data_IF_781144145680
#
_entry.id   IF_781144145680
#
_cell.length_a   1.000
_cell.length_b   1.000
_cell.length_c   1.000
_cell.angle_alpha   90.00
_cell.angle_beta   90.00
_cell.angle_gamma   90.00
#
_symmetry.space_group_name_H-M   'P 1'
#
loop_
_entity.id
_entity.type
_entity.pdbx_description
1 polymer ?
#
# COMPACT_ATOMS: atom_id res chain seq x y z
N UNK A 1 -16.38 6.40 -1.72
CA UNK A 1 -15.64 5.05 -1.82
C UNK A 1 -16.34 3.84 -2.25
N UNK A 2 -17.14 3.78 -2.14
CA UNK A 2 -17.84 2.42 -2.61
C UNK A 2 -17.25 2.29 -4.46
N UNK A 3 -17.57 3.53 -5.40
CA UNK A 3 -17.36 3.49 -6.90
C UNK A 3 -15.81 3.59 -6.84
N UNK A 4 -15.07 4.19 -6.30
CA UNK A 4 -13.54 4.07 -6.51
C UNK A 4 -12.85 2.62 -6.16
N UNK A 5 -13.71 1.75 -5.05
CA UNK A 5 -13.69 0.42 -4.94
C UNK A 5 -13.66 -0.47 -6.01
N UNK A 6 -15.33 -0.34 -6.46
CA UNK A 6 -15.78 -1.26 -8.09
C UNK A 6 -15.28 -0.52 -8.69
N UNK A 7 -14.36 1.01 -9.29
CA UNK A 7 -14.38 1.20 -10.55
C UNK A 7 -12.63 0.24 -10.90
N UNK A 8 -11.85 -0.19 -9.42
CA UNK A 8 -10.55 -0.75 -9.06
C UNK A 8 -10.60 -1.87 -9.18
N UNK A 9 -12.37 -2.49 -8.88
CA UNK A 9 -12.16 -4.15 -8.55
C UNK A 9 -12.30 -4.19 -10.83
N UNK A 10 -13.20 -3.62 -10.76
CA UNK A 10 -13.45 -3.65 -12.57
C UNK A 10 -12.30 -3.36 -13.46
N UNK A 11 -11.27 -2.66 -12.75
CA UNK A 11 -9.89 -1.94 -13.92
C UNK A 11 -9.03 -3.33 -13.53
N UNK A 12 -8.83 -4.24 -12.66
CA UNK A 12 -8.15 -5.46 -12.31
C UNK A 12 -9.04 -6.80 -12.81
N UNK A 13 -10.25 -6.77 -13.10
CA UNK A 13 -10.90 -8.09 -13.52
C UNK A 13 -10.20 -7.61 -15.14
N UNK A 14 -10.71 -6.37 -15.31
CA UNK A 14 -10.39 -5.95 -16.68
C UNK A 14 -8.60 -6.35 -17.83
N UNK A 15 -8.29 -6.04 -16.82
CA UNK A 15 -6.39 -6.38 -16.99
C UNK A 15 -6.40 -7.91 -16.66
N UNK A 16 -6.93 -8.95 -15.65
CA UNK A 16 -7.00 -10.12 -15.83
C UNK A 16 -7.49 -10.75 -17.04
N UNK A 17 -8.85 -10.05 -16.99
CA UNK A 17 -9.32 -10.74 -18.50
C UNK A 17 -8.43 -10.43 -19.90
N UNK A 18 -7.70 -9.48 -19.74
CA UNK A 18 -6.88 -9.25 -21.09
C UNK A 18 -5.37 -10.01 -21.08
N UNK A 19 -4.77 -10.16 -20.05
CA UNK A 19 -3.50 -10.76 -19.34
C UNK A 19 -4.03 -12.35 -19.72
N UNK A 20 -5.30 -13.26 -19.52
CA UNK A 20 -5.66 -14.58 -19.78
C UNK A 20 -5.93 -14.18 -21.49
N UNK A 21 -6.48 -13.79 -22.08
CA UNK A 21 -6.69 -13.58 -23.39
C UNK A 21 -5.30 -13.63 -24.34
N UNK A 22 -4.29 -13.11 -23.58
CA UNK A 22 -3.25 -12.67 -24.64
C UNK A 22 -2.55 -14.19 -24.20
N UNK A 23 -2.24 -14.96 -23.25
CA UNK A 23 -2.01 -15.80 -22.86
C UNK A 23 -1.99 -17.22 -23.78
N UNK A 24 -3.84 -16.62 -23.45
CA UNK A 24 -4.14 -17.69 -24.38
C UNK A 24 -4.18 -18.35 -26.04
N UNK A 25 -4.11 -16.98 -26.31
CA UNK A 25 -3.46 -16.49 -27.38
C UNK A 25 -2.35 -16.87 -28.11
N UNK A 26 -1.63 -17.02 -27.16
CA UNK A 26 -0.37 -17.23 -26.88
C UNK A 26 0.23 -18.74 -26.96
N UNK A 27 -1.00 -19.26 -26.29
CA UNK A 27 -1.24 -20.36 -26.56
C UNK A 27 -1.34 -21.45 -27.76
N UNK A 28 -2.21 -20.71 -28.35
CA UNK A 28 -2.44 -21.11 -29.66
C UNK A 28 -1.60 -20.88 -31.16
N UNK A 29 -0.66 -20.30 -30.50
CA UNK A 29 -0.02 -19.96 -32.07
C UNK A 29 1.33 -21.04 -31.42
N UNK A 30 1.36 -21.97 -30.36
CA UNK A 30 2.62 -22.71 -29.99
C UNK A 30 3.43 -22.11 -29.55
N UNK A 31 3.23 -21.00 -28.96
CA UNK A 31 4.85 -19.98 -27.80
C UNK A 31 4.46 -20.17 -26.51
N UNK A 32 3.67 -20.81 -26.14
CA UNK A 32 3.21 -21.61 -24.89
C UNK A 32 2.68 -23.06 -25.01
N UNK A 33 3.26 -23.42 -24.04
CA UNK A 33 2.93 -25.11 -23.42
C UNK A 33 1.20 -24.86 -23.51
N UNK A 34 0.95 -26.13 -23.85
CA UNK A 34 -1.02 -26.03 -23.63
C UNK A 34 -1.36 -26.66 -22.17
N UNK A 35 -0.51 -27.25 -21.55
CA UNK A 35 -0.25 -27.40 -19.97
C UNK A 35 -0.13 -26.83 -19.14
N UNK A 36 0.39 -25.76 -19.66
CA UNK A 36 0.46 -24.33 -18.14
C UNK A 36 -0.90 -24.09 -17.70
N UNK A 37 -0.89 -24.28 -16.16
CA UNK A 37 -1.83 -24.39 -15.74
C UNK A 37 -2.40 -22.34 -15.24
N UNK A 38 -2.47 -21.87 -16.76
CA UNK A 38 -2.55 -20.16 -16.73
C UNK A 38 -3.92 -19.75 -15.77
N UNK A 39 -4.64 -20.37 -15.57
CA UNK A 39 -5.80 -20.24 -14.89
C UNK A 39 -5.98 -20.22 -13.46
N UNK A 40 -5.14 -21.04 -13.20
CA UNK A 40 -5.40 -21.47 -11.35
C UNK A 40 -4.40 -20.75 -10.97
N UNK A 41 -3.12 -20.63 -11.69
CA UNK A 41 -1.80 -19.73 -11.49
C UNK A 41 -2.82 -18.24 -11.24
N UNK A 42 -3.30 -17.79 -12.05
CA UNK A 42 -4.12 -16.16 -12.41
C UNK A 42 -5.11 -15.91 -11.28
N UNK A 43 -5.57 -16.96 -11.04
CA UNK A 43 -6.72 -16.69 -9.60
C UNK A 43 -6.19 -16.71 -8.41
N UNK A 44 -4.90 -17.82 -8.31
CA UNK A 44 -4.30 -18.40 -7.10
C UNK A 44 -3.43 -16.75 -6.68
N UNK A 45 -2.76 -15.91 -7.86
CA UNK A 45 -2.03 -14.88 -8.01
C UNK A 45 -2.72 -13.38 -7.27
N UNK A 46 -3.79 -13.81 -7.69
CA UNK A 46 -4.98 -12.67 -7.88
C UNK A 46 -5.59 -12.92 -6.48
N UNK A 47 -5.66 -13.70 -6.28
CA UNK A 47 -6.75 -14.05 -4.48
C UNK A 47 -4.92 -13.56 -3.40
N UNK A 48 -4.38 -14.14 -3.71
CA UNK A 48 -3.49 -14.00 -2.41
C UNK A 48 -2.49 -12.63 -2.59
N UNK A 49 -2.33 -11.43 -3.45
CA UNK A 49 -1.92 -10.56 -4.31
C UNK A 49 -3.11 -9.54 -3.43
N UNK A 50 -4.49 -9.46 -3.46
CA UNK A 50 -5.80 -8.64 -3.32
C UNK A 50 -5.91 -8.86 -2.05
N UNK A 51 -6.41 -9.94 -1.66
CA UNK A 51 -6.65 -10.07 -0.31
C UNK A 51 -5.70 -10.57 0.99
N UNK A 52 -4.45 -10.19 0.55
CA UNK A 52 -3.57 -10.41 1.16
C UNK A 52 -3.29 -8.36 1.69
N UNK A 53 -3.14 -7.56 0.56
CA UNK A 53 -3.17 -6.44 0.49
C UNK A 53 -4.21 -5.66 1.53
N UNK A 54 -5.73 -6.41 1.23
CA UNK A 54 -7.01 -5.97 1.99
C UNK A 54 -6.49 -5.96 3.31
N UNK A 55 -6.05 -7.74 3.83
CA UNK A 55 -6.06 -7.73 4.98
C UNK A 55 -5.43 -6.79 5.73
N UNK A 56 -3.40 -6.36 4.92
CA UNK A 56 -2.63 -5.73 5.51
C UNK A 56 -3.80 -4.20 6.00
N UNK A 57 -4.07 -3.76 5.10
CA UNK A 57 -5.36 -2.22 5.44
C UNK A 57 -5.95 -2.48 6.57
N UNK A 58 -6.47 -3.63 6.78
CA UNK A 58 -7.23 -3.97 7.60
C UNK A 58 -6.59 -3.62 9.37
N UNK A 59 -5.56 -4.43 9.29
CA UNK A 59 -4.66 -4.27 10.60
C UNK A 59 -3.87 -3.41 10.58
N UNK A 60 -4.02 -1.93 9.60
CA UNK A 60 -2.43 -1.07 9.21
C UNK A 60 -2.29 -0.59 10.27
N UNK A 61 -3.47 0.57 10.94
CA UNK A 61 -3.17 1.39 12.27
C UNK A 61 -2.96 0.44 13.25
N UNK A 62 -2.93 -0.63 13.71
CA UNK A 62 -3.41 -1.67 15.28
C UNK A 62 -1.77 -1.80 14.85
N UNK A 63 -1.18 -2.39 13.77
CA UNK A 63 -0.05 -2.94 13.44
C UNK A 63 1.23 -1.59 13.33
N UNK A 64 1.03 -0.47 13.24
CA UNK A 64 1.52 0.58 13.23
C UNK A 64 1.71 1.10 14.54
N UNK A 65 0.33 1.21 15.62
CA UNK A 65 0.72 1.38 17.47
C UNK A 65 1.31 0.03 17.71
N UNK A 66 1.35 -1.48 17.48
CA UNK A 66 1.95 -2.32 18.08
C UNK A 66 4.01 -2.11 17.50
N UNK A 67 4.03 -1.97 16.60
CA UNK A 67 5.11 -1.99 15.70
C UNK A 67 5.91 -0.33 16.17
N UNK A 68 5.61 0.48 16.40
CA UNK A 68 6.39 1.61 16.98
C UNK A 68 6.11 1.97 17.92
N UNK A 69 5.26 1.22 18.82
CA UNK A 69 4.75 1.48 20.40
C UNK A 69 4.20 3.10 20.91
N UNK A 70 3.30 3.51 19.44
CA UNK A 70 2.25 4.63 19.54
C UNK A 70 1.44 4.58 20.69
N UNK A 71 1.83 6.05 21.44
CA UNK A 71 0.63 5.63 22.48
C UNK A 71 -0.12 6.79 21.90
N UNK A 72 -1.73 6.46 22.15
CA UNK A 72 -2.82 7.77 21.85
C UNK A 72 -2.96 8.58 22.60
N UNK A 73 -3.61 10.00 22.17
CA UNK A 73 -3.26 10.99 22.66
C UNK A 73 -4.93 11.15 23.59
N UNK A 74 -5.25 10.95 24.63
CA UNK A 74 -6.35 11.37 25.10
C UNK A 74 -6.56 12.65 25.37
N UNK A 75 -7.68 12.92 25.63
CA UNK A 75 -7.96 14.46 26.08
C UNK A 75 -7.97 15.33 27.16
N UNK A 76 -6.90 14.34 28.22
CA UNK A 76 -6.73 14.90 29.19
C UNK A 76 -4.70 15.00 29.37
N UNK A 77 -4.39 15.06 27.88
CA UNK A 77 -2.62 14.99 28.20
C UNK A 77 -1.89 16.25 28.37
N UNK A 78 -0.79 16.34 28.36
CA UNK A 78 0.05 17.75 28.46
C UNK A 78 -0.17 18.83 27.59
N UNK A 79 0.59 20.02 27.47
CA UNK A 79 0.29 21.44 26.48
C UNK A 79 0.47 20.97 25.15
N UNK A 80 1.62 20.02 24.81
CA UNK A 80 1.75 19.37 23.54
C UNK A 80 0.77 18.90 22.38
N UNK A 81 0.43 17.78 23.90
CA UNK A 81 -0.28 16.63 23.73
C UNK A 81 -1.98 17.29 22.74
N UNK A 82 -2.60 18.33 24.16
CA UNK A 82 -3.53 18.90 23.37
C UNK A 82 -3.13 19.67 22.09
N UNK A 83 -2.53 20.75 22.25
CA UNK A 83 -2.49 21.05 20.58
C UNK A 83 -2.33 20.40 19.75
N UNK A 84 -1.67 19.27 19.71
CA UNK A 84 -1.60 17.99 18.77
C UNK A 84 -3.41 17.69 18.19
N UNK A 85 -3.99 17.21 19.50
CA UNK A 85 -5.08 16.75 19.34
C UNK A 85 -6.03 18.17 18.46
N UNK A 86 -5.84 19.20 19.27
CA UNK A 86 -7.22 20.37 18.56
C UNK A 86 -6.49 20.81 17.47
N UNK A 87 -5.04 20.26 16.85
CA UNK A 87 -4.69 21.04 15.76
C UNK A 87 -5.53 19.93 14.56
N UNK A 88 -5.38 18.43 14.86
CA UNK A 88 -6.03 17.13 13.98
C UNK A 88 -7.02 17.53 13.63
N UNK A 89 -8.24 17.75 15.10
CA UNK A 89 -9.70 18.35 15.32
C UNK A 89 -9.65 19.24 14.42
N UNK A 90 -9.28 20.11 14.21
CA UNK A 90 -9.22 21.20 13.63
C UNK A 90 -8.36 21.11 11.68
N UNK A 91 -8.01 20.37 11.65
CA UNK A 91 -7.75 19.76 10.43
C UNK A 91 -8.70 18.66 9.47
N UNK A 92 -9.25 17.86 10.73
CA UNK A 92 -10.39 16.96 9.86
C UNK A 92 -11.42 17.47 9.59
N UNK A 93 -11.95 18.90 10.70
CA UNK A 93 -12.94 19.21 10.22
C UNK A 93 -13.23 20.03 9.04
N UNK A 94 -12.22 20.66 9.01
CA UNK A 94 -11.96 21.70 7.53
C UNK A 94 -11.68 20.54 6.31
N UNK A 95 -11.34 19.61 6.28
CA UNK A 95 -10.87 18.23 5.51
C UNK A 95 -12.43 17.64 5.02
N UNK A 96 -13.24 18.55 5.98
CA UNK A 96 -14.80 17.28 6.00
C UNK A 96 -14.52 15.93 5.99
N UNK A 97 -13.78 15.07 7.19
CA UNK A 97 -13.30 13.80 7.64
C UNK A 97 -13.57 13.67 9.04
N UNK A 98 -14.38 12.84 9.23
CA UNK A 98 -13.90 11.94 10.68
C UNK A 98 -12.56 12.45 11.38
N UNK A 99 -12.84 12.41 12.69
CA UNK A 99 -11.22 12.60 13.58
C UNK A 99 -10.86 11.29 13.46
N UNK A 100 -9.65 11.51 13.44
CA UNK A 100 -8.54 10.10 12.98
C UNK A 100 -8.39 9.81 14.77
N UNK A 101 -7.16 8.93 15.04
CA UNK A 101 -7.17 8.96 16.39
C UNK A 101 -5.61 9.38 15.83
N UNK A 102 -4.94 9.82 17.23
CA UNK A 102 -4.14 10.75 16.93
C UNK A 102 -3.09 10.29 18.37
N UNK A 103 -1.84 9.80 17.62
CA UNK A 103 -0.54 9.22 18.61
C UNK A 103 0.89 10.01 18.20
N UNK A 104 1.29 9.53 18.96
CA UNK A 104 3.13 10.06 19.71
C UNK A 104 3.80 8.93 19.69
N UNK A 105 4.85 8.50 19.07
CA UNK A 105 5.73 7.57 19.32
C UNK A 105 7.17 7.72 19.54
N UNK A 106 8.23 7.16 20.08
CA UNK A 106 9.19 7.50 20.24
C UNK A 106 10.69 7.55 19.49
N UNK A 107 10.47 8.57 18.71
CA UNK A 107 12.01 8.76 18.14
C UNK A 107 12.12 9.49 17.65
N UNK A 108 13.71 9.99 17.53
CA UNK A 108 14.45 11.34 17.10
C UNK A 108 14.20 11.93 16.18
N UNK A 109 14.07 11.42 14.91
CA UNK A 109 13.64 11.69 14.02
C UNK A 109 12.44 12.48 13.89
N UNK A 110 12.23 13.26 12.97
CA UNK A 110 11.02 14.31 12.87
C UNK A 110 10.36 13.50 11.48
N UNK A 111 9.39 13.12 12.18
CA UNK A 111 8.40 12.41 11.18
C UNK A 111 7.00 12.27 11.60
N UNK A 112 6.00 12.39 10.64
CA UNK A 112 4.63 12.61 10.69
C UNK A 112 4.38 11.02 9.89
N UNK A 113 3.41 10.58 10.14
CA UNK A 113 2.40 9.70 9.19
C UNK A 113 0.97 9.55 9.31
N UNK A 114 0.33 9.05 8.19
CA UNK A 114 -1.26 8.63 8.16
C UNK A 114 -1.10 7.20 8.05
N UNK A 115 -2.05 6.94 8.48
CA UNK A 115 -2.29 5.01 8.11
C UNK A 115 -3.71 4.71 8.58
N UNK A 116 -4.10 3.57 8.08
CA UNK A 116 -5.52 3.05 8.20
C UNK A 116 -6.68 2.70 6.85
N UNK A 117 -7.60 1.76 7.07
CA UNK A 117 -8.38 1.27 6.35
C UNK A 117 -9.32 2.19 5.55
N UNK A 118 -9.40 3.01 6.50
CA UNK A 118 -10.49 4.26 5.73
C UNK A 118 -10.26 5.77 6.45
N UNK A 119 -10.86 6.51 6.00
CA UNK A 119 -10.82 7.86 6.28
C UNK A 119 -11.24 7.83 7.88
N UNK A 120 -12.18 7.25 8.06
CA UNK A 120 -13.22 6.94 9.46
C UNK A 120 -11.96 6.12 10.23
N UNK A 121 -11.24 5.34 9.97
CA UNK A 121 -10.76 4.81 10.86
C UNK A 121 -9.07 5.21 10.60
N UNK A 122 -9.11 6.08 10.17
CA UNK A 122 -7.32 6.99 10.62
C UNK A 122 -6.70 7.00 11.76
N UNK A 123 -5.38 7.10 11.72
CA UNK A 123 -4.52 6.89 12.91
C UNK A 123 -3.42 8.11 12.12
N UNK A 124 -3.29 8.98 12.94
CA UNK A 124 -2.11 10.40 12.33
C UNK A 124 -0.99 10.05 13.74
N UNK A 125 -0.04 9.96 13.35
CA UNK A 125 0.92 9.58 14.59
C UNK A 125 2.54 10.83 14.01
N UNK A 126 2.82 10.92 14.78
CA UNK A 126 4.10 12.13 15.22
C UNK A 126 5.30 11.67 16.07
N UNK A 127 6.41 11.63 15.63
CA UNK A 127 7.54 11.29 16.77
C UNK A 127 7.84 12.15 17.49
N UNK A 128 8.42 12.10 18.91
CA UNK A 128 8.57 12.84 19.63
C UNK A 128 9.61 14.09 19.21
N UNK A 129 10.44 13.64 18.05
CA UNK A 129 11.65 14.44 17.71
C UNK A 129 11.12 15.87 16.91
N UNK A 130 9.87 15.34 15.90
CA UNK A 130 9.27 16.55 15.41
C UNK A 130 8.42 17.21 16.14
N UNK A 131 7.48 16.68 17.40
CA UNK A 131 6.83 17.50 18.54
C UNK A 131 7.77 18.67 18.82
N UNK A 132 8.95 18.12 19.72
CA UNK A 132 9.61 18.72 20.57
C UNK A 132 10.53 19.92 19.55
N UNK A 133 10.79 19.54 18.02
CA UNK A 133 11.94 20.11 17.52
C UNK A 133 11.21 20.90 16.31
N UNK A 134 9.79 20.83 15.97
CA UNK A 134 9.68 21.65 14.81
C UNK A 134 8.59 22.74 15.41
N UNK A 135 8.63 24.08 15.04
CA UNK A 135 7.32 24.86 15.23
C UNK A 135 6.26 24.73 14.95
N UNK A 136 5.11 24.98 15.83
CA UNK A 136 4.21 24.92 15.75
C UNK A 136 3.32 25.32 14.11
N UNK A 137 3.66 26.06 13.71
CA UNK A 137 2.93 26.44 12.35
C UNK A 137 3.42 25.53 11.16
N UNK A 138 4.34 25.18 10.82
CA UNK A 138 5.41 23.97 10.41
C UNK A 138 4.73 22.48 10.73
N UNK A 139 4.68 22.28 11.66
CA UNK A 139 4.03 21.30 12.29
C UNK A 139 2.49 20.92 11.57
N UNK A 140 1.58 21.88 11.76
CA UNK A 140 0.40 22.07 11.28
C UNK A 140 0.54 22.33 9.69
N UNK A 141 1.46 22.45 9.03
CA UNK A 141 1.72 22.62 7.49
C UNK A 141 2.16 20.89 6.98
N UNK A 142 2.69 20.40 8.26
CA UNK A 142 2.92 18.49 7.92
C UNK A 142 1.46 17.78 8.14
N UNK A 143 1.08 18.33 9.26
CA UNK A 143 -0.73 17.88 9.88
C UNK A 143 -1.36 17.60 8.86
N UNK A 144 -1.21 19.21 8.41
CA UNK A 144 -2.11 19.18 6.87
C UNK A 144 -2.18 18.61 5.14
N UNK A 145 -0.53 18.09 5.18
CA UNK A 145 -0.09 17.30 4.37
C UNK A 145 -0.93 15.51 4.51
N UNK A 146 -0.72 15.48 5.63
CA UNK A 146 -0.97 13.99 6.02
C UNK A 146 -2.50 14.06 6.44
N UNK A 147 -3.15 14.74 6.75
CA UNK A 147 -4.83 14.99 6.62
C UNK A 147 -5.39 15.15 5.36
N UNK A 148 -4.49 15.23 4.04
CA UNK A 148 -5.25 15.51 2.78
C UNK A 148 -5.03 13.94 2.40
N UNK A 149 -3.97 13.28 2.53
CA UNK A 149 -3.86 11.58 2.84
C UNK A 149 -5.13 11.04 2.90
N UNK A 150 -5.37 11.55 4.51
CA UNK A 150 -6.99 10.95 4.97
C UNK A 150 -7.94 11.42 4.10
N UNK A 151 -7.83 12.17 3.67
CA UNK A 151 -9.03 13.09 2.70
C UNK A 151 -9.44 12.36 1.93
N UNK A 152 -7.91 11.84 0.79
CA UNK A 152 -7.76 11.38 -0.28
C UNK A 152 -8.24 9.98 -0.40
N UNK A 153 -8.19 9.34 0.19
CA UNK A 153 -8.25 8.23 0.60
C UNK A 153 -7.03 7.17 0.49
N UNK A 154 -5.92 8.02 0.37
CA UNK A 154 -4.45 7.13 -0.35
C UNK A 154 -4.06 5.95 0.07
N UNK A 155 -4.40 6.14 1.44
CA UNK A 155 -3.74 4.83 2.13
C UNK A 155 -4.71 3.29 1.59
N UNK A 156 -5.56 3.46 1.20
CA UNK A 156 -6.51 2.82 0.18
C UNK A 156 -5.70 2.35 -0.98
N UNK A 157 -5.78 3.37 -1.74
CA UNK A 157 -5.41 3.39 -2.98
C UNK A 157 -4.27 2.77 -3.39
N UNK A 158 -3.19 3.40 -2.45
CA UNK A 158 -1.50 2.80 -2.37
C UNK A 158 -2.06 1.37 -2.16
N UNK A 159 -2.69 0.92 -1.11
CA UNK A 159 -2.38 -0.68 -0.51
C UNK A 159 -3.15 -1.42 -1.97
N UNK A 160 -4.21 -0.81 -1.96
CA UNK A 160 -4.86 -1.85 -3.50
C UNK A 160 -3.83 -2.04 -4.79
N UNK A 161 -3.50 -0.71 -5.42
CA UNK A 161 -2.28 -0.65 -6.06
C UNK A 161 -1.18 -1.79 -5.80
N UNK A 162 -0.54 -1.88 -4.35
CA UNK A 162 0.34 -2.64 -4.17
C UNK A 162 -0.05 -4.23 -4.04
N UNK A 163 -1.09 -4.29 -3.87
CA UNK A 163 -1.80 -5.71 -3.94
C UNK A 163 -1.90 -6.11 -5.65
N UNK A 164 -2.61 -5.23 -6.47
CA UNK A 164 -2.06 -5.88 -7.97
C UNK A 164 -0.99 -5.84 -8.38
N UNK A 165 0.05 -5.49 -8.12
CA UNK A 165 1.24 -5.10 -8.31
C UNK A 165 2.17 -7.17 -8.04
N UNK A 166 1.79 -6.91 -6.59
CA UNK A 166 1.89 -8.21 -5.71
C UNK A 166 1.07 -9.55 -6.46
N UNK A 167 0.35 -9.62 -6.96
CA UNK A 167 -0.33 -9.68 -7.54
C UNK A 167 0.12 -10.75 -8.93
N UNK A 168 0.75 -9.52 -9.90
CA UNK A 168 0.98 -9.86 -10.91
C UNK A 168 2.66 -10.63 -11.12
N UNK A 169 3.40 -9.60 -10.16
CA UNK A 169 4.55 -10.54 -9.88
C UNK A 169 4.62 -12.01 -9.71
N UNK A 170 3.74 -12.44 -8.05
CA UNK A 170 3.44 -13.47 -7.96
C UNK A 170 2.80 -14.45 -8.89
N UNK A 171 2.14 -13.78 -10.67
CA UNK A 171 1.89 -14.73 -11.24
C UNK A 171 2.71 -15.02 -12.13
N UNK A 172 3.54 -14.04 -12.96
CA UNK A 172 4.45 -13.80 -13.47
C UNK A 172 5.81 -15.00 -13.53
N UNK A 173 6.19 -14.46 -12.42
CA UNK A 173 7.28 -15.29 -11.69
C UNK A 173 7.26 -16.54 -12.00
N UNK A 174 5.79 -17.17 -11.45
CA UNK A 174 5.59 -18.52 -11.44
C UNK A 174 5.26 -19.02 -12.85
N UNK A 175 5.13 -18.17 -13.47
CA UNK A 175 4.45 -18.32 -15.32
C UNK A 175 5.99 -18.51 -15.96
N UNK A 176 6.84 -17.69 -15.71
CA UNK A 176 8.02 -17.66 -16.15
C UNK A 176 8.55 -18.84 -15.44
N UNK A 177 8.72 -18.92 -14.45
CA UNK A 177 9.64 -20.68 -13.90
C UNK A 177 8.68 -22.08 -14.57
N UNK A 178 7.66 -22.26 -14.31
CA UNK A 178 6.89 -23.07 -15.32
C UNK A 178 7.45 -23.24 -16.72
N UNK A 179 7.68 -22.19 -17.61
CA UNK A 179 8.35 -22.28 -18.74
C UNK A 179 9.43 -23.11 -18.66
N UNK A 180 10.66 -22.67 -17.42
CA UNK A 180 12.08 -23.86 -17.35
C UNK A 180 11.64 -24.95 -17.67
N UNK A 181 12.65 -25.68 -18.68
CA UNK A 181 12.82 -27.13 -18.71
C UNK A 181 12.64 -28.00 -17.16
N UNK A 182 12.45 -28.52 -16.80
CA UNK A 182 12.10 -29.41 -14.98
C UNK A 182 13.28 -30.51 -15.97
N UNK A 183 13.98 -30.83 -15.34
CA UNK A 183 15.01 -31.91 -15.26
C UNK A 183 14.63 -32.52 -14.13
N UNK A 184 13.47 -33.15 -14.27
CA UNK A 184 13.45 -34.45 -13.32
C UNK A 184 15.02 -35.55 -13.69
N UNK A 185 15.52 -35.72 -12.97
CA UNK A 185 16.07 -36.78 -12.67
C UNK A 185 15.26 -38.08 -12.86
N UNK A 186 15.75 -38.83 -13.90
CA UNK A 186 14.64 -40.00 -14.47
C UNK A 186 14.56 -41.15 -12.90
N UNK A 187 15.04 -40.54 -11.86
CA UNK A 187 15.24 -41.71 -10.48
C UNK A 187 13.92 -41.37 -9.27
N UNK A 188 12.69 -40.32 -10.13
CA UNK A 188 11.66 -41.12 -9.18
C UNK A 188 11.57 -40.24 -7.52
N UNK A 189 12.42 -39.89 -7.13
CA UNK A 189 12.75 -39.40 -6.02
C UNK A 189 12.54 -38.21 -5.97
N UNK A 190 12.11 -37.52 -5.35
CA UNK A 190 12.02 -35.99 -5.00
C UNK A 190 11.53 -35.70 -3.51
N UNK A 191 12.48 -35.70 -3.05
CA UNK A 191 12.81 -35.44 -1.57
C UNK A 191 12.98 -33.34 -1.84
N UNK A 192 11.96 -32.67 -2.09
CA UNK A 192 12.32 -31.17 -1.75
C UNK A 192 11.46 -30.31 -2.77
N UNK A 193 11.36 -29.07 -2.66
CA UNK A 193 10.39 -28.21 -4.14
C UNK A 193 11.81 -28.50 -5.25
N UNK A 194 10.61 -28.95 -6.18
CA UNK A 194 12.20 -28.75 -7.59
C UNK A 194 13.00 -27.63 -7.77
N UNK A 195 14.23 -27.91 -8.35
CA UNK A 195 15.35 -26.52 -8.34
C UNK A 195 14.60 -25.46 -8.52
N UNK A 196 13.56 -25.51 -10.14
CA UNK A 196 13.25 -24.78 -10.64
C UNK A 196 12.10 -23.58 -9.19
N UNK A 197 11.72 -24.25 -8.42
CA UNK A 197 11.15 -23.52 -7.08
C UNK A 197 12.15 -21.91 -6.36
N UNK A 198 13.31 -22.77 -6.49
CA UNK A 198 14.37 -21.68 -6.09
C UNK A 198 14.34 -20.51 -7.13
N UNK A 199 14.11 -20.59 -8.48
CA UNK A 199 13.94 -19.61 -9.13
C UNK A 199 13.12 -18.19 -9.20
N UNK A 200 12.09 -19.09 -8.35
CA UNK A 200 10.69 -18.00 -8.43
C UNK A 200 11.45 -16.65 -7.37
N UNK A 201 11.91 -16.98 -6.10
CA UNK A 201 12.06 -15.65 -5.46
C UNK A 201 13.59 -14.68 -6.09
N UNK A 202 13.98 -15.28 -6.17
CA UNK A 202 14.84 -13.88 -7.46
C UNK A 202 14.57 -13.61 -8.06
N UNK A 203 13.39 -14.15 -9.07
CA UNK A 203 12.41 -13.35 -10.24
C UNK A 203 11.42 -12.73 -9.41
N UNK A 204 11.02 -12.92 -8.31
CA UNK A 204 9.99 -12.05 -7.74
C UNK A 204 10.65 -10.82 -7.28
N UNK A 205 11.53 -10.82 -6.79
CA UNK A 205 12.28 -9.38 -6.25
C UNK A 205 13.02 -8.61 -7.79
N UNK A 206 13.33 -8.87 -8.65
CA UNK A 206 13.30 -8.64 -9.64
C UNK A 206 12.63 -7.87 -10.44
N UNK A 207 11.23 -8.54 -10.48
CA UNK A 207 9.79 -8.25 -10.80
C UNK A 207 9.51 -7.11 -9.97
N UNK A 208 9.92 -7.27 -8.48
CA UNK A 208 9.37 -6.49 -7.92
C UNK A 208 10.05 -4.83 -7.29
N UNK A 209 10.91 -5.31 -7.94
CA UNK A 209 12.02 -3.90 -8.41
C UNK A 209 11.06 -3.13 -9.39
N UNK A 210 10.71 -3.71 -10.47
CA UNK A 210 10.27 -3.18 -11.73
C UNK A 210 8.68 -2.90 -11.43
N UNK A 211 7.82 -3.37 -10.28
CA UNK A 211 6.77 -2.87 -9.89
C UNK A 211 6.83 -1.84 -9.36
N UNK A 212 7.98 -1.32 -8.07
CA UNK A 212 8.69 0.11 -7.49
C UNK A 212 8.25 1.00 -8.34
N UNK A 213 8.79 1.14 -9.10
CA UNK A 213 8.58 1.99 -10.49
C UNK A 213 7.15 2.37 -10.65
N UNK A 214 6.57 1.64 -10.62
CA UNK A 214 5.29 2.25 -11.10
C UNK A 214 4.64 2.71 -10.07
N UNK A 215 5.02 2.02 -8.46
CA UNK A 215 4.46 2.81 -7.23
C UNK A 215 4.79 4.00 -7.12
N UNK A 216 6.33 4.18 -7.18
CA UNK A 216 7.54 5.68 -7.25
C UNK A 216 6.56 6.49 -8.00
N UNK A 217 5.77 6.08 -9.20
CA UNK A 217 5.40 6.90 -10.03
C UNK A 217 3.96 7.57 -9.51
N UNK A 218 3.26 6.55 -9.08
CA UNK A 218 1.82 6.48 -8.74
C UNK A 218 2.14 8.00 -7.40
N UNK A 219 2.89 7.56 -6.52
CA UNK A 219 3.08 8.30 -5.33
C UNK A 219 3.93 9.34 -5.27
N UNK A 220 4.23 9.72 -6.37
CA UNK A 220 4.61 11.22 -6.91
C UNK A 220 3.62 12.00 -7.50
N UNK A 221 2.26 11.18 -7.79
CA UNK A 221 1.11 11.90 -8.11
C UNK A 221 0.45 12.17 -7.07
N UNK A 222 0.37 11.60 -6.08
CA UNK A 222 -0.06 11.70 -4.84
C UNK A 222 0.06 12.56 -4.21
N UNK A 223 1.52 12.71 -4.29
CA UNK A 223 1.71 14.08 -2.79
C UNK A 223 1.80 15.29 -3.47
N UNK A 224 1.47 15.23 -5.17
CA UNK A 224 1.38 16.99 -5.37
C UNK A 224 -0.20 16.86 -5.11
N UNK A 225 -1.39 15.79 -4.76
CA UNK A 225 -1.91 16.46 -4.65
C UNK A 225 -2.28 16.51 -3.05
N UNK A 226 -1.60 15.74 -2.29
CA UNK A 226 -1.28 15.78 -1.03
C UNK A 226 -0.76 17.85 -0.68
N UNK A 227 0.16 18.05 -1.34
CA UNK A 227 0.48 19.14 -1.06
C UNK A 227 -0.68 20.56 -1.20
N UNK A 228 -1.00 19.66 -2.61
CA UNK A 228 -2.38 20.84 -2.93
C UNK A 228 -3.70 20.89 -2.15
N UNK A 229 -3.74 19.66 -1.21
CA UNK A 229 -4.71 20.06 -0.38
C UNK A 229 -3.96 20.57 0.96
N UNK A 230 -2.75 20.44 1.51
CA UNK A 230 -2.62 20.90 2.82
C UNK A 230 -2.48 22.03 2.05
N UNK A 231 -2.33 23.04 1.34
CA UNK A 231 -2.75 24.33 1.20
C UNK A 231 -3.76 24.78 1.30
N UNK A 232 -5.00 24.14 1.07
CA UNK A 232 -6.37 24.49 1.00
C UNK A 232 -6.51 24.24 2.77
N UNK A 233 -6.25 23.31 3.63
CA UNK A 233 -6.26 23.26 5.18
C UNK A 233 -5.56 24.42 5.65
N UNK A 234 -4.27 25.08 5.16
CA UNK A 234 -3.69 25.85 5.88
C UNK A 234 -3.80 27.11 5.14
N UNK A 235 -2.97 27.86 5.61
CA UNK A 235 -2.60 29.25 4.78
C UNK A 235 -1.55 28.98 4.21
N UNK A 236 -1.46 29.04 2.85
CA UNK A 236 -0.22 28.91 1.49
C UNK A 236 1.04 29.75 2.05
N UNK A 237 1.16 30.56 2.91
CA UNK A 237 2.21 31.48 3.50
C UNK A 237 3.31 30.15 4.35
N UNK A 238 2.48 29.08 5.10
CA UNK A 238 3.35 28.44 5.54
C UNK A 238 3.51 27.05 4.91
N UNK A 239 3.62 27.13 3.25
CA UNK A 239 4.24 26.01 2.95
C UNK A 239 5.37 26.42 2.20
#
# INVERSE_FOLDING_TARGET
>A
MALRTLLFLLTNLAVMLTISLILNVLTAIGLLPPDLPLLPLLIGSFFWGVVGAWISLQFSAESAKRMMGIQLVGQGGGGAERWLNDTVAGLAQRAGVPMPEVGIYESPEWNAFATGPSPSRALVAVSTGILQGMPEPELEAVLAHEMSHVSNGDMVTMTLLQGVINAFVMFLSRAVVFLLPNRSNEEGRQYGPPPTMLLVWPLEILLGVLGSLVTAWFSRHREYRADAGAARLTNAETM
#
